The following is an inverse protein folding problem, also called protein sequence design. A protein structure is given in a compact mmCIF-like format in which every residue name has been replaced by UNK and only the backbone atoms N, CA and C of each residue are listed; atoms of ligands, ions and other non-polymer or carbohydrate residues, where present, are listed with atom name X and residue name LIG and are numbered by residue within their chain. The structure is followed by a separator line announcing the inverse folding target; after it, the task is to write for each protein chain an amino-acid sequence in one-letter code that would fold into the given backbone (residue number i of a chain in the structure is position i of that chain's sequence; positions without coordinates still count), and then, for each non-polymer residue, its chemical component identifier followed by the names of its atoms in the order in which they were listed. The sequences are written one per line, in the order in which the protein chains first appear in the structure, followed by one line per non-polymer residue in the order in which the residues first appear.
data_IF_423175014809
#
_entry.id   IF_423175014809
#
_cell.length_a   1.000
_cell.length_b   1.000
_cell.length_c   1.000
_cell.angle_alpha   90.00
_cell.angle_beta   90.00
_cell.angle_gamma   90.00
#
_symmetry.space_group_name_H-M   'P 1'
#
loop_
_entity.id
_entity.type
_entity.pdbx_description
1 polymer ?
#
# COMPACT_ATOMS: atom_id res chain seq x y z
N UNK A 1 -12.96 -0.21 -22.76
CA UNK A 1 -12.64 1.56 -22.31
C UNK A 1 -12.35 1.83 -21.23
N UNK A 2 -13.35 1.87 -20.23
CA UNK A 2 -13.40 2.20 -19.05
C UNK A 2 -12.42 1.37 -17.94
N UNK A 3 -12.28 -0.43 -18.23
CA UNK A 3 -11.61 -0.62 -17.30
C UNK A 3 -10.05 -0.29 -17.18
N UNK A 4 -9.45 -0.37 -18.53
CA UNK A 4 -8.04 -0.20 -18.82
C UNK A 4 -7.92 1.25 -18.07
N UNK A 5 -8.75 2.13 -17.95
CA UNK A 5 -8.35 3.56 -17.44
C UNK A 5 -8.62 3.76 -15.69
N UNK A 6 -9.66 2.79 -15.36
CA UNK A 6 -9.34 2.47 -13.75
C UNK A 6 -8.36 1.57 -13.23
N UNK A 7 -7.18 0.81 -14.38
CA UNK A 7 -6.36 -0.15 -13.61
C UNK A 7 -4.99 0.75 -14.12
N UNK A 8 -5.28 1.65 -14.76
CA UNK A 8 -3.98 2.40 -14.99
C UNK A 8 -4.19 3.27 -13.91
N UNK A 9 -5.29 3.97 -12.98
CA UNK A 9 -5.23 4.87 -12.30
C UNK A 9 -5.25 4.31 -10.74
N UNK A 10 -5.20 2.26 -10.69
CA UNK A 10 -4.83 2.12 -10.12
C UNK A 10 -4.14 2.13 -9.28
N UNK A 11 -2.97 1.49 -11.04
CA UNK A 11 -1.68 1.59 -10.84
C UNK A 11 -0.63 2.64 -10.18
N UNK A 12 -1.10 3.88 -10.91
CA UNK A 12 -0.50 5.21 -10.04
C UNK A 12 -1.11 5.00 -8.65
N UNK A 13 -1.86 5.09 -7.92
CA UNK A 13 -2.15 4.85 -6.63
C UNK A 13 -1.08 4.23 -5.95
N UNK A 14 -0.86 2.67 -6.73
CA UNK A 14 0.06 2.07 -6.14
C UNK A 14 1.41 2.57 -5.98
N UNK A 15 2.11 2.87 -7.01
CA UNK A 15 3.29 3.88 -7.11
C UNK A 15 3.42 4.99 -6.51
N UNK A 16 2.52 5.73 -5.91
CA UNK A 16 2.56 6.83 -5.60
C UNK A 16 2.45 6.69 -4.08
N UNK A 17 2.05 5.68 -3.30
CA UNK A 17 1.87 4.72 -1.95
C UNK A 17 3.01 4.54 -1.97
N UNK A 18 3.59 3.49 -2.66
CA UNK A 18 5.30 2.99 -2.88
C UNK A 18 6.33 3.74 -2.43
N UNK A 19 6.17 5.32 -3.39
CA UNK A 19 6.84 6.04 -3.07
C UNK A 19 7.00 6.85 -1.65
N UNK A 20 5.25 7.00 -1.37
CA UNK A 20 5.58 7.76 -0.10
C UNK A 20 5.45 6.94 1.32
N UNK A 21 5.74 5.90 1.09
CA UNK A 21 5.98 4.61 2.43
C UNK A 21 7.41 4.47 1.90
N UNK A 22 8.02 4.37 1.47
CA UNK A 22 9.48 4.53 1.25
C UNK A 22 10.50 5.72 1.63
N UNK A 23 10.14 6.90 1.61
CA UNK A 23 10.54 8.26 1.76
C UNK A 23 10.14 8.29 3.52
N UNK A 24 8.85 7.49 4.27
CA UNK A 24 8.74 7.59 5.58
C UNK A 24 9.24 6.85 5.92
N UNK A 25 9.88 5.50 5.62
CA UNK A 25 10.82 4.79 6.26
C UNK A 25 12.34 5.01 6.05
N UNK A 26 12.87 5.70 5.24
CA UNK A 26 14.03 6.02 4.68
C UNK A 26 14.99 5.23 3.15
N UNK A 27 13.96 4.22 2.96
CA UNK A 27 14.20 3.60 1.84
C UNK A 27 14.79 4.13 0.76
N UNK A 28 16.34 3.84 0.20
CA UNK A 28 16.23 4.51 -1.28
C UNK A 28 15.46 4.35 -2.20
N UNK A 29 14.56 3.22 -2.58
CA UNK A 29 13.77 3.58 -3.16
C UNK A 29 13.12 2.10 -3.01
N UNK A 30 11.64 2.54 -3.70
CA UNK A 30 9.69 1.58 -3.36
C UNK A 30 9.98 0.17 -3.34
N UNK A 31 9.57 -0.51 -2.33
CA UNK A 31 9.75 -2.13 -2.05
C UNK A 31 8.39 -2.41 -2.39
N UNK A 32 6.82 -1.05 -2.46
CA UNK A 32 5.86 -1.36 -3.17
C UNK A 32 5.43 -0.61 -4.92
N UNK A 33 5.36 -1.61 -5.77
CA UNK A 33 4.78 -0.80 -6.90
C UNK A 33 4.01 -1.41 -7.45
N UNK A 34 3.17 -1.04 -8.41
CA UNK A 34 1.88 -1.75 -9.58
C UNK A 34 2.66 -2.98 -9.72
N UNK A 35 4.03 -2.76 -10.79
CA UNK A 35 4.65 -3.95 -11.65
C UNK A 35 5.15 -4.95 -10.54
N UNK A 36 5.62 -4.55 -9.56
CA UNK A 36 6.11 -5.18 -8.17
C UNK A 36 4.94 -6.29 -7.78
N UNK A 37 3.39 -5.38 -7.19
CA UNK A 37 2.49 -6.34 -7.23
C UNK A 37 1.75 -7.23 -8.55
N UNK A 38 2.15 -7.21 -9.92
CA UNK A 38 1.77 -7.36 -10.53
C UNK A 38 2.55 -8.56 -10.86
N UNK A 39 3.87 -8.99 -10.38
CA UNK A 39 5.11 -9.89 -10.86
C UNK A 39 4.69 -10.69 -9.34
N UNK A 40 4.25 -10.56 -8.15
CA UNK A 40 4.62 -10.97 -7.17
C UNK A 40 2.85 -11.43 -6.63
N UNK A 41 2.82 -12.67 -5.87
CA UNK A 41 1.58 -13.10 -5.04
C UNK A 41 1.59 -12.23 -3.93
N UNK A 42 1.47 -11.16 -3.56
CA UNK A 42 1.52 -10.08 -2.73
C UNK A 42 -0.61 -9.95 -2.83
N UNK A 43 -0.57 -9.43 -1.51
CA UNK A 43 -2.24 -8.74 -1.43
C UNK A 43 -1.99 -7.55 -0.69
N UNK A 44 -2.92 -6.62 -1.29
CA UNK A 44 -2.47 -4.62 -1.02
C UNK A 44 -4.09 -4.56 -0.58
N UNK A 45 -3.81 -3.75 0.84
CA UNK A 45 -5.60 -3.28 1.53
C UNK A 45 -4.76 -2.10 1.41
N UNK A 46 -6.21 -1.23 1.00
CA UNK A 46 -5.93 0.30 0.50
C UNK A 46 -6.90 0.97 1.67
N UNK A 47 -6.34 1.80 2.88
CA UNK A 47 -7.19 2.50 3.55
C UNK A 47 -7.75 3.84 3.24
N UNK A 48 -9.07 3.75 2.67
CA UNK A 48 -9.44 5.21 2.18
C UNK A 48 -10.28 6.26 3.16
N UNK A 49 -10.28 7.37 3.30
CA UNK A 49 -11.58 8.40 3.89
C UNK A 49 -12.85 8.87 2.55
N UNK A 50 -13.42 8.28 2.86
CA UNK A 50 -14.65 9.37 1.98
C UNK A 50 -14.98 10.96 2.63
N UNK A 51 -15.14 11.76 1.97
CA UNK A 51 -15.56 13.03 2.18
C UNK A 51 -17.05 12.97 2.55
N UNK A 52 -17.13 13.26 3.69
CA UNK A 52 -18.94 13.37 3.96
C UNK A 52 -19.15 14.38 3.12
N UNK A 53 -20.74 14.42 2.19
CA UNK A 53 -21.85 15.58 2.56
C UNK A 53 -21.89 16.52 3.20
N UNK A 54 -21.52 16.84 4.25
CA UNK A 54 -21.76 17.57 5.21
C UNK A 54 -20.66 17.71 6.44
N UNK A 55 -19.02 17.09 6.02
CA UNK A 55 -18.79 17.14 6.91
C UNK A 55 -16.92 17.78 6.74
N UNK A 56 -16.44 18.55 8.20
CA UNK A 56 -15.63 19.47 8.06
C UNK A 56 -13.89 19.36 8.39
N UNK A 57 -13.88 17.67 8.00
CA UNK A 57 -12.05 17.09 7.91
C UNK A 57 -11.68 17.66 7.11
N UNK A 58 -10.06 18.33 7.01
CA UNK A 58 -9.77 18.93 6.31
C UNK A 58 -9.16 18.12 5.10
N UNK A 59 -8.86 16.50 5.48
CA UNK A 59 -7.96 15.78 4.80
C UNK A 59 -8.86 14.81 3.50
N UNK A 60 -9.71 14.92 3.10
CA UNK A 60 -10.32 14.77 2.48
C UNK A 60 -11.22 15.71 1.55
N UNK A 61 -9.61 16.82 0.85
CA UNK A 61 -10.38 17.66 -0.08
C UNK A 61 -11.18 17.95 -1.22
N UNK A 62 -11.63 16.81 -1.37
CA UNK A 62 -12.42 16.44 -2.65
C UNK A 62 -13.12 15.17 -2.35
N UNK A 63 -14.63 15.28 -3.00
CA UNK A 63 -15.57 14.72 -2.95
C UNK A 63 -15.63 12.94 -3.68
N UNK A 64 -14.26 13.20 -3.87
CA UNK A 64 -13.78 11.90 -4.62
C UNK A 64 -12.78 10.78 -3.60
N UNK A 65 -13.07 11.63 -2.28
CA UNK A 65 -11.98 10.92 -1.12
C UNK A 65 -10.60 10.91 -0.88
N UNK A 66 -9.91 10.22 -0.08
CA UNK A 66 -8.49 10.88 0.02
C UNK A 66 -8.29 9.39 0.69
N UNK A 67 -7.09 8.78 -0.41
CA UNK A 67 -6.37 7.90 0.29
C UNK A 67 -5.45 7.84 1.87
N UNK A 68 -5.63 7.22 2.37
CA UNK A 68 -4.65 7.42 4.14
C UNK A 68 -3.59 6.79 4.02
N UNK A 69 -3.27 4.96 3.73
CA UNK A 69 -2.25 4.90 4.10
C UNK A 69 -3.07 3.12 3.46
N UNK A 70 -1.78 2.41 3.52
CA UNK A 70 -1.70 0.70 3.04
C UNK A 70 -1.07 -0.35 3.68
N UNK A 71 -2.00 -1.61 3.89
CA UNK A 71 -1.12 -2.64 4.46
C UNK A 71 -0.79 -3.68 3.30
N UNK A 72 1.02 -3.58 3.12
CA UNK A 72 1.19 -5.20 1.71
C UNK A 72 1.55 -6.07 2.65
N UNK A 73 0.64 -7.29 2.43
CA UNK A 73 1.26 -8.84 2.92
C UNK A 73 1.34 -9.56 1.52
N UNK A 74 2.10 -11.04 2.11
CA UNK A 74 2.66 -11.90 1.40
C UNK A 74 3.07 -13.09 1.63
N UNK A 75 2.67 -14.68 1.57
CA UNK A 75 3.13 -15.34 1.40
C UNK A 75 4.88 -15.22 1.17
N UNK A 76 5.73 -16.17 1.98
CA UNK A 76 7.51 -15.94 1.43
C UNK A 76 7.63 -17.53 2.36
N UNK A 77 8.82 -17.95 1.59
CA UNK A 77 9.25 -19.15 2.42
C UNK A 77 10.53 -18.54 3.25
N UNK A 78 10.78 -18.79 4.20
CA UNK A 78 11.74 -18.20 4.66
C UNK A 78 13.44 -19.50 5.66
N UNK A 79 13.86 -19.13 5.44
CA UNK A 79 14.56 -20.08 6.72
C UNK A 79 14.77 -18.74 8.02
N UNK A 80 13.82 -19.40 9.12
CA UNK A 80 14.17 -18.92 10.25
C UNK A 80 15.04 -19.60 11.63
N UNK A 81 15.90 -19.30 12.03
CA UNK A 81 17.03 -19.22 13.21
C UNK A 81 16.05 -18.95 14.30
N UNK A 82 15.83 -19.89 14.93
CA UNK A 82 14.57 -20.26 16.52
C UNK A 82 15.96 -19.92 16.85
N UNK A 83 15.79 -19.35 18.18
CA UNK A 83 16.59 -19.91 19.62
C UNK A 83 15.85 -20.69 20.54
N UNK A 84 16.52 -21.55 20.43
CA UNK A 84 16.28 -22.74 22.19
C UNK A 84 16.93 -22.10 22.78
N UNK A 85 15.87 -21.51 23.60
CA UNK A 85 16.31 -21.20 25.05
C UNK A 85 16.42 -22.49 25.69
N UNK A 86 17.47 -21.77 26.36
CA UNK A 86 18.38 -22.83 26.92
C UNK A 86 17.50 -24.11 27.59
N UNK A 87 18.13 -25.54 28.12
CA UNK A 87 18.25 -26.63 28.61
C UNK A 87 18.88 -26.00 29.56
N UNK A 88 18.43 -25.34 30.64
CA UNK A 88 19.49 -25.04 32.01
C UNK A 88 18.17 -25.20 33.41
#
# INVERSE_FOLDING_TARGET
RRRGDLEQQLRMIIDELGKASAKAQGLPAPVTSATRMEANRHVLYILRIQAPPQNPFPLARTPKGAVIGFLKVGYKKLFLLVSVGGAG
#
